data_IF_015401102202
#
_entry.id   IF_015401102202
#
_cell.length_a   1.000
_cell.length_b   1.000
_cell.length_c   1.000
_cell.angle_alpha   90.00
_cell.angle_beta   90.00
_cell.angle_gamma   90.00
#
_symmetry.space_group_name_H-M   'P 1'
#
loop_
_entity.id
_entity.type
_entity.pdbx_description
1 polymer ?
#
# COMPACT_ATOMS: atom_id res chain seq x y z
N UNK A 1 3.82 6.39 11.70
CA UNK A 1 4.66 6.08 10.61
C UNK A 1 4.35 4.24 11.04
N UNK A 2 4.92 4.13 12.34
CA UNK A 2 4.92 2.60 12.88
C UNK A 2 3.40 2.18 12.36
N UNK A 3 2.46 2.64 12.54
CA UNK A 3 0.97 1.81 12.18
C UNK A 3 1.11 1.30 10.41
N UNK A 4 1.90 2.53 9.88
CA UNK A 4 1.85 2.45 8.16
C UNK A 4 3.01 1.09 7.69
N UNK A 5 3.93 0.43 8.75
CA UNK A 5 4.79 -0.46 8.71
C UNK A 5 4.28 -1.43 9.25
N UNK A 6 3.28 -1.33 10.15
CA UNK A 6 2.62 -2.75 10.65
C UNK A 6 1.86 -2.99 9.52
N UNK A 7 1.11 -2.14 8.72
CA UNK A 7 -0.46 -2.55 7.58
C UNK A 7 0.07 -2.74 6.51
N UNK A 8 1.37 -2.83 6.14
CA UNK A 8 2.20 -2.97 4.92
C UNK A 8 2.51 -3.66 5.17
N UNK A 9 3.33 -4.77 6.40
CA UNK A 9 4.17 -5.78 6.69
C UNK A 9 2.55 -6.95 6.10
N UNK A 10 2.00 -6.98 6.30
CA UNK A 10 0.95 -8.10 5.91
C UNK A 10 0.70 -8.56 4.09
N UNK A 11 0.81 -9.24 3.97
CA UNK A 11 0.85 -9.93 1.90
C UNK A 11 -0.22 -9.36 1.40
N UNK A 12 -1.49 -10.02 2.25
CA UNK A 12 -2.61 -10.29 1.91
C UNK A 12 -2.88 -7.87 1.89
N UNK A 13 -2.49 -7.64 3.03
CA UNK A 13 -3.32 -6.02 2.80
C UNK A 13 -2.48 -5.25 2.18
N UNK A 14 -1.06 -5.49 1.47
CA UNK A 14 -0.91 -5.36 0.18
C UNK A 14 -1.19 -5.37 -0.69
N UNK A 15 -1.50 -6.95 -0.97
CA UNK A 15 -2.62 -6.81 -2.50
C UNK A 15 -4.15 -5.87 -2.29
N UNK A 16 -4.72 -5.90 -1.19
CA UNK A 16 -5.87 -4.88 -1.11
C UNK A 16 -5.51 -3.29 -1.34
N UNK A 17 -4.08 -3.28 -1.02
CA UNK A 17 -3.93 -1.94 -1.29
C UNK A 17 -3.35 -1.62 -2.58
N UNK A 18 -2.94 -2.40 -3.55
CA UNK A 18 -2.69 -2.36 -4.65
C UNK A 18 -3.96 -2.21 -6.08
N UNK A 19 -5.13 -3.27 -5.44
CA UNK A 19 -6.02 -3.49 -6.03
C UNK A 19 -6.81 -2.11 -5.84
N UNK A 20 -7.11 -0.97 -4.29
CA UNK A 20 -7.39 0.00 -4.69
C UNK A 20 -6.81 0.71 -5.26
N UNK A 21 -5.51 1.10 -5.27
CA UNK A 21 -4.39 1.76 -6.34
C UNK A 21 -4.86 2.13 -8.03
N UNK A 22 -5.21 0.29 -8.10
CA UNK A 22 -5.20 0.13 -9.75
C UNK A 22 -6.42 0.26 -10.43
N UNK A 23 -7.58 0.21 -9.11
CA UNK A 23 -8.92 -0.01 -9.20
C UNK A 23 -9.51 0.80 -9.15
N UNK A 24 -9.36 2.00 -8.23
CA UNK A 24 -9.70 2.93 -7.30
C UNK A 24 -10.81 2.54 -5.81
N UNK A 25 -11.76 2.63 -5.70
CA UNK A 25 -12.67 2.79 -4.50
C UNK A 25 -13.87 1.57 -5.18
N UNK A 26 -13.71 0.87 -4.05
CA UNK A 26 -14.19 -0.72 -4.51
C UNK A 26 -15.26 -1.26 -3.31
N UNK A 27 -16.30 -1.99 -3.03
CA UNK A 27 -16.41 -3.07 -2.15
C UNK A 27 -15.53 -3.88 -1.73
N UNK A 28 -16.12 -4.38 -0.59
CA UNK A 28 -15.29 -5.45 0.29
C UNK A 28 -15.58 -6.91 -0.78
N UNK A 29 -16.24 -7.07 -1.41
CA UNK A 29 -16.98 -7.93 -1.99
C UNK A 29 -15.81 -8.41 -3.51
N UNK A 30 -15.42 -7.22 -3.84
CA UNK A 30 -14.51 -6.59 -5.52
C UNK A 30 -13.49 -7.04 -4.77
N UNK A 31 -12.73 -6.22 -4.01
CA UNK A 31 -11.79 -5.87 -2.90
C UNK A 31 -11.18 -7.36 -2.60
N UNK A 32 -12.14 -8.17 -2.20
CA UNK A 32 -11.82 -10.05 -1.62
C UNK A 32 -11.56 -11.06 -2.75
N UNK A 33 -12.40 -10.44 -3.46
CA UNK A 33 -13.12 -11.45 -5.18
C UNK A 33 -11.25 -12.34 -5.78
N UNK A 34 -11.63 -13.49 -5.33
CA UNK A 34 -10.66 -14.53 -5.91
C UNK A 34 -9.24 -14.63 -4.56
N UNK A 35 -9.86 -14.16 -3.37
CA UNK A 35 -8.81 -14.26 -2.39
C UNK A 35 -9.16 -15.50 -1.47
N UNK A 36 -7.93 -16.60 -0.80
CA UNK A 36 -8.37 -17.50 -0.37
C UNK A 36 -8.35 -17.50 1.55
N UNK A 37 -9.80 -16.31 1.63
CA UNK A 37 -10.39 -16.14 2.70
C UNK A 37 -11.58 -15.75 2.86
N UNK A 38 -11.89 -15.83 4.15
CA UNK A 38 -13.53 -14.91 4.43
C UNK A 38 -13.82 -13.95 4.04
N UNK A 39 -14.56 -13.70 4.10
CA UNK A 39 -15.01 -11.57 3.92
C UNK A 39 -15.00 -11.10 5.07
N UNK A 40 -15.12 -11.74 6.70
CA UNK A 40 -15.03 -11.23 7.65
C UNK A 40 -13.34 -10.95 7.78
N UNK A 41 -12.29 -12.10 6.90
CA UNK A 41 -10.92 -11.95 6.95
C UNK A 41 -10.38 -10.46 6.60
N UNK A 42 -11.16 -10.83 5.08
CA UNK A 42 -10.86 -9.53 4.44
C UNK A 42 -11.17 -7.97 4.94
N UNK A 43 -12.38 -8.27 5.71
CA UNK A 43 -12.79 -6.88 6.63
C UNK A 43 -11.79 -6.19 7.91
N UNK A 44 -11.40 -7.27 8.73
CA UNK A 44 -10.39 -7.16 9.34
C UNK A 44 -8.84 -6.57 8.55
N UNK A 45 -8.48 -7.47 7.36
CA UNK A 45 -7.66 -6.58 7.04
C UNK A 45 -7.91 -5.23 6.31
N UNK A 46 -9.15 -4.33 6.24
CA UNK A 46 -9.70 -3.43 5.35
C UNK A 46 -9.25 -2.57 7.23
N UNK A 47 -10.11 -2.64 7.90
CA UNK A 47 -10.34 -2.04 9.46
C UNK A 47 -8.53 -1.69 9.37
N UNK A 48 -7.63 -2.90 9.50
CA UNK A 48 -6.39 -2.28 9.75
C UNK A 48 -5.46 -0.68 8.99
N UNK A 49 -5.96 -1.37 7.87
CA UNK A 49 -5.74 -0.66 6.82
C UNK A 49 -6.14 0.58 6.96
N UNK A 50 -7.60 0.82 7.27
CA UNK A 50 -7.87 2.22 7.84
C UNK A 50 -7.72 2.94 9.25
N UNK A 51 -7.57 1.85 9.71
CA UNK A 51 -6.94 2.63 11.16
C UNK A 51 -4.93 3.33 10.83
N UNK A 52 -4.95 2.65 10.15
CA UNK A 52 -2.89 3.42 9.63
C UNK A 52 -3.37 4.42 9.08
N UNK A 53 -4.58 5.04 8.44
CA UNK A 53 -4.51 6.27 7.66
C UNK A 53 -4.72 5.59 6.41
N UNK A 54 -4.34 4.44 5.75
CA UNK A 54 -4.38 4.21 4.34
C UNK A 54 -5.26 3.73 3.51
N UNK A 55 -6.60 3.37 4.33
CA UNK A 55 -7.93 3.62 3.57
C UNK A 55 -9.01 4.30 3.58
N UNK A 56 -9.71 4.86 3.18
CA UNK A 56 -11.02 5.81 3.83
C UNK A 56 -12.24 4.97 3.12
N UNK A 57 -13.46 4.96 4.22
CA UNK A 57 -14.64 4.16 3.51
C UNK A 57 -15.61 5.62 3.74
N UNK A 58 -16.35 5.39 2.18
CA UNK A 58 -17.44 6.00 1.64
C UNK A 58 -18.48 5.29 1.26
N UNK A 59 -19.74 6.16 2.07
CA UNK A 59 -21.08 5.29 1.30
C UNK A 59 -21.50 5.94 -0.01
N UNK A 60 -21.43 4.80 -0.94
CA UNK A 60 -22.44 5.33 -2.45
C UNK A 60 -23.65 4.59 -2.36
N UNK A 61 -24.91 4.98 -2.35
CA UNK A 61 -25.86 4.23 -2.15
C UNK A 61 -25.95 3.13 -0.80
N UNK A 62 -26.16 1.92 -1.39
CA UNK A 62 -26.42 1.02 -0.51
C UNK A 62 -24.80 0.33 -0.11
N UNK A 63 -24.10 1.15 -0.75
CA UNK A 63 -22.48 0.86 -1.32
C UNK A 63 -21.41 1.01 0.24
N UNK A 64 -20.60 0.42 0.40
CA UNK A 64 -19.59 0.59 1.20
C UNK A 64 -18.27 0.58 0.73
N UNK A 65 -17.51 1.88 -0.23
CA UNK A 65 -16.61 1.79 -0.68
C UNK A 65 -15.31 1.86 -0.28
N UNK A 66 -14.26 1.51 -0.29
CA UNK A 66 -12.84 1.23 0.42
C UNK A 66 -12.10 2.14 -1.12
N UNK A 67 -10.89 3.37 -0.70
CA UNK A 67 -10.37 3.63 -1.13
C UNK A 67 -9.35 4.01 -0.89
N UNK A 68 -8.23 4.25 -1.38
CA UNK A 68 -6.76 4.43 -0.75
C UNK A 68 -6.58 5.83 -0.74
N UNK A 69 -5.97 5.92 0.75
CA UNK A 69 -5.11 7.71 1.20
C UNK A 69 -3.53 7.14 0.65
N UNK A 70 -3.43 7.71 -0.13
CA UNK A 70 -1.64 7.63 -0.28
C UNK A 70 -1.03 8.32 1.06
N UNK A 71 -1.10 9.31 1.53
CA UNK A 71 -1.19 10.52 2.85
C UNK A 71 0.10 9.63 3.54
N UNK A 72 -0.73 8.79 3.73
CA UNK A 72 0.67 8.23 5.01
C UNK A 72 1.50 7.72 4.26
N UNK A 73 1.85 7.37 3.28
CA UNK A 73 2.77 6.98 2.55
C UNK A 73 4.00 7.86 2.31
N UNK A 74 3.82 9.21 2.16
CA UNK A 74 4.48 9.90 2.29
C UNK A 74 5.62 10.23 3.42
N UNK A 75 5.62 10.06 4.62
CA UNK A 75 6.29 9.90 5.48
C UNK A 75 7.14 8.46 5.16
N UNK A 76 6.84 7.53 4.78
CA UNK A 76 7.89 6.48 4.77
C UNK A 76 8.61 6.79 3.58
N UNK A 77 8.46 7.34 2.54
CA UNK A 77 8.78 7.77 1.67
C UNK A 77 9.90 8.49 1.68
N UNK A 78 10.00 9.21 2.37
CA UNK A 78 10.94 11.07 3.42
C UNK A 78 11.63 9.96 3.91
N UNK A 79 11.29 9.39 4.57
CA UNK A 79 12.38 8.49 5.44
C UNK A 79 12.96 7.42 4.56
N UNK A 80 12.57 7.00 3.33
CA UNK A 80 13.55 6.19 3.10
C UNK A 80 14.21 6.82 1.97
N UNK A 81 14.30 8.52 1.78
CA UNK A 81 14.93 8.85 0.58
C UNK A 81 16.49 8.71 1.05
N UNK A 82 17.03 9.44 1.84
CA UNK A 82 18.32 8.94 1.85
C UNK A 82 19.14 7.78 2.17
N UNK A 83 18.39 6.75 1.76
CA UNK A 83 18.65 4.95 1.47
C UNK A 83 19.01 5.29 -0.09
N UNK A 84 17.14 5.59 -0.64
CA UNK A 84 17.60 5.41 -1.97
C UNK A 84 18.47 6.26 -2.71
N UNK A 85 19.00 7.27 -2.31
CA UNK A 85 19.84 7.93 -2.67
C UNK A 85 21.10 7.44 -2.59
N UNK A 86 21.71 7.27 -1.39
CA UNK A 86 22.70 6.37 -1.57
C UNK A 86 22.55 4.88 -2.04
N UNK A 87 21.77 4.48 -1.92
CA UNK A 87 21.88 3.49 -3.50
C UNK A 87 21.65 4.06 -5.00
N UNK A 88 21.23 4.63 -4.94
CA UNK A 88 21.68 5.24 -6.06
C UNK A 88 22.80 5.67 -6.63
N UNK A 89 23.78 6.67 -5.96
CA UNK A 89 24.94 6.72 -6.05
C UNK A 89 25.93 5.15 -6.03
N UNK A 90 25.60 4.47 -5.54
CA UNK A 90 26.38 3.21 -5.58
C UNK A 90 26.49 2.46 -6.96
N UNK A 91 25.29 2.68 -7.37
CA UNK A 91 24.54 2.04 -8.72
C UNK A 91 25.34 2.89 -9.89
N UNK A 92 25.28 4.15 -9.50
CA UNK A 92 25.99 5.31 -10.66
C UNK A 92 27.84 5.07 -10.35
N UNK A 93 27.90 4.52 -9.27
CA UNK A 93 29.63 4.17 -9.30
C UNK A 93 30.31 3.37 -9.87
N UNK A 94 29.16 2.10 -9.49
CA UNK A 94 29.72 0.50 -9.71
C UNK A 94 29.43 0.84 -12.00
N UNK A 95 28.22 1.65 -12.16
CA UNK A 95 28.38 1.89 -14.28
C UNK A 95 29.75 2.15 -14.63
N UNK A 96 30.04 3.54 -13.82
CA UNK A 96 31.34 4.01 -13.86
C UNK A 96 32.56 3.49 -14.31
N UNK A 97 32.31 1.92 -13.11
CA UNK A 97 33.37 1.34 -12.51
C UNK A 97 33.89 0.26 -14.03
N UNK A 98 32.81 0.00 -14.54
CA UNK A 98 32.52 -1.13 -15.37
C UNK A 98 32.09 -0.47 -16.69
N UNK A 99 32.79 1.02 -16.73
CA UNK A 99 32.79 1.48 -17.98
C UNK A 99 31.41 1.61 -19.19
N UNK A 100 30.08 1.55 -18.44
CA UNK A 100 28.43 1.64 -18.77
C UNK A 100 28.30 2.96 -18.67
N UNK A 101 28.93 4.02 -19.15
CA UNK A 101 27.81 5.27 -19.35
C UNK A 101 27.37 5.47 -20.39
#
# INVERSE_FOLDING_TARGET
MEQVFVAVADPTRRVLLERMRAGGAQSISTLGDGLPMTRQAVTKHLDQLRLAGLVRVRRVGRERLHELDPEPLRAVDDWLRPYAEAWDARLAALKRHLGEE
#
